data_IF_838394953724
#
_entry.id   IF_838394953724
#
_cell.length_a   1.000
_cell.length_b   1.000
_cell.length_c   1.000
_cell.angle_alpha   90.00
_cell.angle_beta   90.00
_cell.angle_gamma   90.00
#
_symmetry.space_group_name_H-M   'P 1'
#
loop_
_entity.id
_entity.type
_entity.pdbx_description
1 polymer ?
#
# COMPACT_ATOMS: atom_id res chain seq x y z
N UNK A 1 28.67 -40.52 10.79
CA UNK A 1 27.30 -39.19 11.49
C UNK A 1 26.93 -38.46 11.70
N UNK A 2 27.72 -37.57 10.66
CA UNK A 2 27.19 -36.37 10.63
C UNK A 2 26.30 -35.93 10.09
N UNK A 3 25.34 -36.60 9.07
CA UNK A 3 24.21 -36.74 8.25
C UNK A 3 22.90 -36.76 9.51
N UNK A 4 23.22 -37.41 10.42
CA UNK A 4 22.18 -38.05 11.35
C UNK A 4 21.93 -36.48 12.12
N UNK A 5 23.56 -36.16 12.42
CA UNK A 5 23.80 -34.86 13.87
C UNK A 5 22.92 -33.59 13.06
N UNK A 6 23.08 -33.66 11.87
CA UNK A 6 22.57 -32.52 10.85
C UNK A 6 21.15 -32.70 10.78
N UNK A 7 20.16 -33.97 11.03
CA UNK A 7 18.82 -34.21 10.97
C UNK A 7 18.09 -33.79 12.26
N UNK A 8 18.68 -34.13 12.96
CA UNK A 8 18.91 -33.82 14.59
C UNK A 8 18.69 -32.62 14.96
N UNK A 9 19.84 -31.76 13.94
CA UNK A 9 19.70 -30.29 14.40
C UNK A 9 18.69 -29.41 13.72
N UNK A 10 18.43 -29.92 12.42
CA UNK A 10 17.58 -29.30 11.64
C UNK A 10 15.60 -29.45 12.48
N UNK A 11 15.80 -30.74 12.67
CA UNK A 11 14.30 -30.87 13.62
C UNK A 11 14.57 -29.93 14.62
N UNK A 12 15.22 -29.60 15.27
CA UNK A 12 15.39 -28.76 16.28
C UNK A 12 14.98 -27.34 15.93
N UNK A 13 15.83 -26.86 15.37
CA UNK A 13 15.51 -25.61 14.05
C UNK A 13 14.21 -25.86 13.96
N UNK A 14 12.94 -26.35 13.87
CA UNK A 14 12.01 -26.63 13.60
C UNK A 14 11.62 -26.20 11.57
N UNK A 15 13.13 -26.73 11.19
CA UNK A 15 12.73 -26.53 9.38
C UNK A 15 12.20 -27.81 9.27
N UNK A 16 12.01 -29.01 10.20
CA UNK A 16 11.08 -30.19 9.64
C UNK A 16 9.78 -30.10 10.02
N UNK A 17 8.83 -29.50 10.85
CA UNK A 17 7.80 -29.42 10.94
C UNK A 17 6.98 -29.00 10.22
N UNK A 18 5.78 -29.57 9.51
CA UNK A 18 4.81 -29.51 8.98
C UNK A 18 5.16 -29.56 7.38
N UNK A 19 6.70 -30.48 6.98
CA UNK A 19 6.53 -30.12 6.07
C UNK A 19 7.40 -31.84 5.26
N UNK A 20 7.77 -32.05 4.40
CA UNK A 20 8.47 -33.27 3.92
C UNK A 20 9.59 -33.86 3.95
N UNK A 21 10.35 -34.93 4.62
CA UNK A 21 11.61 -34.92 5.25
C UNK A 21 12.10 -35.53 4.38
N UNK A 22 11.86 -36.05 2.76
CA UNK A 22 12.46 -36.32 1.79
C UNK A 22 13.17 -34.87 1.43
N UNK A 23 12.92 -33.82 1.34
CA UNK A 23 13.50 -32.64 1.34
C UNK A 23 14.88 -32.55 1.96
N UNK A 24 14.63 -32.75 3.42
CA UNK A 24 15.62 -32.45 4.69
C UNK A 24 16.77 -33.48 4.68
N UNK A 25 16.44 -34.82 3.98
CA UNK A 25 17.59 -35.88 4.14
C UNK A 25 18.21 -35.60 2.86
N UNK A 26 17.81 -34.97 1.66
CA UNK A 26 18.73 -34.79 0.61
C UNK A 26 19.36 -33.48 1.09
N UNK A 27 19.22 -32.85 1.55
CA UNK A 27 20.06 -31.25 2.05
C UNK A 27 21.15 -31.75 3.11
N UNK A 28 20.69 -33.11 4.13
CA UNK A 28 21.63 -33.31 5.14
C UNK A 28 22.47 -34.31 4.51
N UNK A 29 22.02 -34.76 3.62
CA UNK A 29 23.17 -35.95 2.55
C UNK A 29 24.05 -34.87 1.69
N UNK A 30 23.37 -33.78 1.41
CA UNK A 30 24.75 -32.95 0.43
C UNK A 30 25.56 -32.19 1.32
N UNK A 31 25.38 -31.34 2.19
CA UNK A 31 26.19 -30.67 3.34
C UNK A 31 27.29 -31.91 4.09
N UNK A 32 26.80 -32.88 4.36
CA UNK A 32 27.37 -34.04 4.82
C UNK A 32 28.56 -34.42 4.01
N UNK A 33 28.21 -34.46 3.11
CA UNK A 33 29.35 -34.91 1.72
C UNK A 33 30.41 -33.78 1.46
N UNK A 34 29.77 -32.88 1.72
CA UNK A 34 30.35 -31.61 1.56
C UNK A 34 32.01 -31.38 2.41
N UNK A 35 30.93 -31.95 3.92
CA UNK A 35 31.98 -31.71 4.92
C UNK A 35 32.91 -33.23 4.94
N UNK A 36 32.41 -33.91 4.48
CA UNK A 36 33.78 -35.46 3.89
C UNK A 36 34.31 -35.09 2.77
N UNK A 37 34.86 -33.68 2.19
CA UNK A 37 34.85 -33.49 0.65
C UNK A 37 34.98 -34.69 -0.46
N UNK A 38 33.68 -35.54 -0.38
CA UNK A 38 33.10 -35.77 -1.13
C UNK A 38 31.81 -35.00 -2.26
N UNK A 39 32.64 -34.55 -3.29
CA UNK A 39 31.68 -33.25 -4.51
C UNK A 39 30.49 -34.53 -4.88
N UNK A 40 29.42 -34.19 -4.78
CA UNK A 40 28.35 -34.63 -5.44
C UNK A 40 27.67 -33.43 -5.79
N UNK A 41 27.06 -33.43 -6.78
CA UNK A 41 26.08 -32.44 -7.58
C UNK A 41 24.81 -32.38 -7.49
N UNK A 42 24.07 -31.28 -7.11
CA UNK A 42 22.69 -31.53 -6.56
C UNK A 42 21.97 -32.27 -7.55
N UNK A 43 21.90 -32.43 -8.87
CA UNK A 43 21.18 -33.73 -9.29
C UNK A 43 21.35 -35.10 -9.51
N UNK A 44 22.75 -35.19 -8.98
CA UNK A 44 22.55 -37.15 -8.47
C UNK A 44 21.56 -36.88 -7.26
N UNK A 45 21.86 -35.96 -6.19
CA UNK A 45 21.39 -36.35 -5.19
C UNK A 45 19.63 -36.38 -5.40
N UNK A 46 19.13 -35.53 -6.10
CA UNK A 46 17.58 -35.19 -6.49
C UNK A 46 16.86 -36.38 -7.40
N UNK A 47 17.91 -37.02 -7.99
CA UNK A 47 17.67 -38.26 -9.11
C UNK A 47 17.37 -39.35 -8.23
N UNK A 48 18.03 -39.70 -6.85
CA UNK A 48 17.77 -40.72 -5.63
C UNK A 48 16.37 -40.17 -4.62
N UNK A 49 16.78 -39.01 -3.98
CA UNK A 49 15.98 -38.26 -3.03
C UNK A 49 14.24 -37.92 -3.81
N UNK A 50 14.35 -38.17 -4.98
CA UNK A 50 12.87 -37.75 -5.60
C UNK A 50 12.40 -36.41 -5.24
N UNK A 51 12.67 -35.08 -5.17
CA UNK A 51 12.37 -33.85 -4.97
C UNK A 51 12.26 -33.00 -5.90
N UNK A 52 12.08 -31.98 -6.12
CA UNK A 52 12.64 -30.73 -7.09
C UNK A 52 13.88 -29.72 -6.88
N UNK A 53 14.49 -29.57 -7.56
CA UNK A 53 15.55 -28.46 -7.56
C UNK A 53 15.77 -27.43 -6.62
N UNK A 54 14.37 -27.05 -6.63
CA UNK A 54 14.08 -25.39 -5.77
C UNK A 54 13.57 -26.04 -4.56
N UNK A 55 13.57 -27.01 -4.06
CA UNK A 55 12.83 -27.63 -2.67
C UNK A 55 14.27 -28.11 -2.30
N UNK A 56 15.07 -28.55 -2.53
CA UNK A 56 16.41 -28.69 -2.33
C UNK A 56 17.03 -27.72 -1.99
N UNK A 57 17.13 -26.69 -3.07
CA UNK A 57 17.49 -25.32 -2.56
C UNK A 57 16.99 -24.31 -1.24
N UNK A 58 16.00 -24.01 -1.22
CA UNK A 58 14.95 -24.09 -0.66
C UNK A 58 15.66 -24.41 1.11
N UNK A 59 16.03 -25.79 1.41
CA UNK A 59 15.98 -26.28 2.53
C UNK A 59 17.51 -25.81 3.02
N UNK A 60 18.19 -25.92 1.86
CA UNK A 60 19.82 -25.58 2.08
C UNK A 60 19.80 -23.99 2.85
N UNK A 61 18.91 -23.18 2.17
CA UNK A 61 18.80 -22.07 2.37
C UNK A 61 18.44 -21.80 4.16
N UNK A 62 17.47 -22.47 4.04
CA UNK A 62 16.57 -22.24 5.60
C UNK A 62 17.74 -22.61 6.53
N UNK A 63 18.44 -23.79 6.06
CA UNK A 63 19.78 -23.93 7.56
C UNK A 63 20.83 -23.43 7.22
N UNK A 64 21.05 -22.10 6.25
CA UNK A 64 21.66 -21.22 6.07
C UNK A 64 21.60 -20.18 6.88
N UNK A 65 20.13 -19.82 7.12
CA UNK A 65 19.52 -18.68 7.78
C UNK A 65 19.60 -19.08 9.63
N UNK A 66 20.03 -20.25 10.02
CA UNK A 66 19.61 -20.77 11.29
C UNK A 66 21.28 -20.56 11.76
N UNK A 67 21.76 -20.39 12.89
CA UNK A 67 23.14 -20.03 13.70
C UNK A 67 23.68 -21.26 13.37
N UNK A 68 23.31 -22.64 13.39
CA UNK A 68 24.27 -23.68 13.02
C UNK A 68 24.99 -23.47 11.73
N UNK A 69 24.04 -23.38 10.76
CA UNK A 69 24.98 -22.87 9.31
C UNK A 69 26.26 -22.11 9.17
N UNK A 70 26.22 -20.82 10.07
CA UNK A 70 27.54 -20.50 10.18
C UNK A 70 28.57 -21.23 11.22
N UNK A 71 28.47 -22.54 11.48
CA UNK A 71 30.13 -22.89 12.67
C UNK A 71 30.60 -23.60 11.10
N UNK A 72 32.24 -23.76 11.96
CA UNK A 72 33.20 -24.72 10.93
C UNK A 72 32.52 -26.11 11.08
N UNK A 73 33.06 -26.82 10.06
CA UNK A 73 32.93 -27.92 9.88
C UNK A 73 33.28 -28.45 11.70
N UNK A 74 34.35 -28.44 12.12
CA UNK A 74 35.02 -28.56 13.47
C UNK A 74 33.90 -28.33 14.45
N UNK A 75 33.87 -27.06 14.60
CA UNK A 75 32.48 -26.80 15.65
C UNK A 75 31.68 -27.45 15.63
N UNK A 76 31.11 -27.40 14.30
CA UNK A 76 29.09 -28.49 14.05
C UNK A 76 29.56 -29.68 14.80
N UNK A 77 31.13 -30.57 14.68
CA UNK A 77 31.69 -31.55 15.26
C UNK A 77 31.55 -32.02 16.70
N UNK A 78 31.93 -30.60 17.26
CA UNK A 78 32.03 -30.82 19.00
C UNK A 78 31.30 -30.23 19.54
N UNK A 79 30.59 -29.25 18.85
CA UNK A 79 29.64 -28.30 19.85
C UNK A 79 28.56 -28.73 19.31
N UNK A 80 27.39 -28.64 20.44
CA UNK A 80 25.91 -28.47 20.27
C UNK A 80 25.28 -27.42 20.72
N UNK A 81 24.84 -26.19 19.98
CA UNK A 81 23.78 -25.03 20.14
C UNK A 81 22.68 -25.88 21.12
N UNK A 82 22.04 -25.15 21.91
CA UNK A 82 21.24 -25.61 22.88
C UNK A 82 19.74 -24.59 22.51
N UNK A 83 19.93 -23.24 21.78
CA UNK A 83 19.06 -22.28 21.24
C UNK A 83 18.85 -23.00 19.90
N UNK A 84 17.12 -22.62 19.12
CA UNK A 84 16.20 -23.24 18.85
C UNK A 84 15.94 -22.05 17.71
N UNK A 85 16.02 -22.53 16.37
CA UNK A 85 15.09 -21.21 15.54
C UNK A 85 13.89 -21.18 15.70
N UNK A 86 13.31 -20.26 14.74
CA UNK A 86 11.81 -20.09 14.59
C UNK A 86 11.27 -20.95 12.90
N UNK A 87 10.08 -20.92 13.02
CA UNK A 87 9.86 -21.72 11.73
C UNK A 87 9.78 -20.89 10.85
N UNK A 88 10.04 -21.68 9.48
CA UNK A 88 10.45 -20.40 8.04
C UNK A 88 9.04 -20.11 7.71
N UNK A 89 7.99 -20.61 8.23
CA UNK A 89 6.63 -19.65 8.10
C UNK A 89 6.38 -18.64 9.21
N UNK A 90 7.26 -18.49 10.20
CA UNK A 90 6.97 -17.61 11.32
C UNK A 90 7.97 -16.32 10.91
N UNK A 91 9.06 -17.04 10.33
CA UNK A 91 9.89 -16.01 9.91
C UNK A 91 9.81 -15.42 8.74
N UNK A 92 9.14 -15.56 7.40
CA UNK A 92 8.91 -15.27 6.49
C UNK A 92 7.48 -14.46 6.57
N UNK A 93 6.56 -14.92 7.28
CA UNK A 93 5.72 -13.50 7.86
C UNK A 93 5.58 -12.79 8.16
N UNK A 94 6.54 -12.85 9.32
CA UNK A 94 7.29 -11.65 9.95
C UNK A 94 8.17 -10.46 9.28
N UNK A 95 8.56 -11.38 8.08
CA UNK A 95 9.38 -10.54 6.84
C UNK A 95 8.75 -9.62 5.83
N UNK A 96 7.61 -10.34 5.58
CA UNK A 96 6.70 -10.20 4.86
C UNK A 96 5.67 -8.65 5.17
N UNK A 97 5.32 -8.89 6.42
CA UNK A 97 4.74 -7.67 7.11
C UNK A 97 5.51 -6.65 7.39
N UNK A 98 7.13 -7.16 7.68
CA UNK A 98 7.83 -6.01 7.83
C UNK A 98 7.87 -5.05 6.57
N UNK A 99 8.02 -5.28 5.35
CA UNK A 99 7.99 -5.18 4.13
C UNK A 99 7.03 -4.43 3.38
N UNK A 100 6.45 -4.82 3.83
CA UNK A 100 4.63 -4.29 3.49
C UNK A 100 4.35 -3.21 3.98
N UNK A 101 5.40 -2.84 5.40
CA UNK A 101 4.64 -1.58 6.50
C UNK A 101 6.06 -0.91 5.78
N UNK A 102 7.37 -1.03 5.43
CA UNK A 102 8.14 0.05 4.71
C UNK A 102 7.85 0.12 3.25
N UNK A 103 7.49 -0.92 2.53
CA UNK A 103 6.46 -0.27 1.44
C UNK A 103 5.63 0.55 1.39
N UNK A 104 4.84 0.47 2.37
CA UNK A 104 3.43 1.81 2.74
C UNK A 104 4.47 3.23 2.86
N UNK A 105 5.25 2.95 4.33
CA UNK A 105 5.86 3.91 4.36
C UNK A 105 6.51 4.91 3.34
N UNK A 106 7.37 4.36 2.20
CA UNK A 106 7.96 4.81 0.92
C UNK A 106 6.55 5.50 0.34
N UNK A 107 6.10 4.31 0.11
CA UNK A 107 4.66 5.49 -0.70
C UNK A 107 3.88 6.12 -0.11
N UNK A 108 3.65 6.63 1.19
CA UNK A 108 3.42 7.42 1.94
C UNK A 108 4.58 9.01 1.48
N UNK A 109 5.12 8.70 1.81
CA UNK A 109 6.65 9.43 1.74
C UNK A 109 6.57 10.27 0.24
N UNK A 110 6.53 9.29 -1.05
CA UNK A 110 6.25 9.85 -2.37
C UNK A 110 5.05 10.29 -2.81
N UNK A 111 3.98 10.30 -1.83
CA UNK A 111 2.68 10.97 -1.96
C UNK A 111 2.90 12.11 -1.48
N UNK A 112 3.49 12.61 0.13
CA UNK A 112 3.85 14.04 0.61
C UNK A 112 4.56 14.81 -0.31
N UNK A 113 5.64 14.10 -0.83
CA UNK A 113 6.85 15.06 -1.68
C UNK A 113 5.73 15.59 -3.15
N UNK A 114 4.88 15.04 -3.94
CA UNK A 114 4.11 15.50 -4.71
C UNK A 114 2.54 16.38 -4.34
N UNK A 115 1.92 16.00 -3.20
CA UNK A 115 1.18 16.90 -2.92
C UNK A 115 1.44 18.04 -2.10
N UNK A 116 2.61 18.23 -1.25
CA UNK A 116 3.51 19.31 -0.23
C UNK A 116 3.55 20.67 -1.55
N UNK A 117 3.80 20.39 -2.96
CA UNK A 117 4.27 21.24 -3.59
C UNK A 117 3.17 22.02 -4.26
N UNK A 118 1.77 21.15 -4.59
CA UNK A 118 0.89 21.45 -4.92
C UNK A 118 -0.07 22.11 -4.27
N UNK A 119 0.17 21.76 -2.55
CA UNK A 119 -1.18 22.65 -1.92
C UNK A 119 -0.21 23.48 -1.16
N UNK A 120 0.95 24.13 -1.24
CA UNK A 120 1.81 25.43 -1.19
C UNK A 120 1.28 26.43 -2.31
N UNK A 121 1.40 25.61 -3.09
CA UNK A 121 0.72 26.55 -4.61
C UNK A 121 -0.56 27.28 -4.66
N UNK A 122 -1.26 26.18 -3.86
CA UNK A 122 -2.80 26.22 -3.80
C UNK A 122 -3.73 27.15 -2.61
N UNK A 123 -3.09 27.23 -1.78
CA UNK A 123 -2.61 28.17 -0.61
C UNK A 123 -2.14 29.61 -1.11
N UNK A 124 -2.63 30.44 -1.54
CA UNK A 124 -1.60 31.50 -1.98
C UNK A 124 -1.58 32.60 -0.45
N UNK A 125 -0.30 32.38 -0.51
CA UNK A 125 0.66 32.66 0.74
C UNK A 125 1.04 34.20 -0.03
N UNK A 126 0.47 34.98 -0.02
CA UNK A 126 0.69 36.42 -0.07
C UNK A 126 1.60 36.57 1.18
N UNK A 127 2.90 37.38 0.83
CA UNK A 127 4.06 37.32 1.66
C UNK A 127 3.67 39.01 1.49
N UNK A 128 3.24 39.34 2.30
CA UNK A 128 3.71 40.97 2.69
C UNK A 128 2.73 41.24 4.22
N UNK A 129 3.95 41.55 5.45
CA UNK A 129 3.55 42.37 6.05
C UNK A 129 3.99 43.61 6.09
N UNK A 130 2.89 44.32 6.59
CA UNK A 130 3.05 45.71 6.41
C UNK A 130 4.04 46.14 7.71
N UNK A 131 4.59 46.81 7.49
CA UNK A 131 5.10 47.91 9.11
C UNK A 131 5.74 49.12 8.06
N UNK A 132 4.66 50.36 9.42
CA UNK A 132 5.15 51.62 8.94
C UNK A 132 6.22 52.16 9.74
N UNK A 133 7.26 52.09 9.52
CA UNK A 133 8.48 53.01 9.94
C UNK A 133 9.97 53.03 9.24
N UNK A 134 10.14 53.01 8.58
CA UNK A 134 11.43 53.74 7.93
C UNK A 134 11.92 54.19 6.87
N UNK A 135 12.46 56.07 6.90
CA UNK A 135 12.54 56.28 4.95
C UNK A 135 13.66 55.67 4.27
N UNK A 136 14.16 55.83 3.48
CA UNK A 136 14.60 55.10 2.47
C UNK A 136 16.24 55.35 1.99
N UNK A 137 17.23 54.15 2.22
CA UNK A 137 18.59 54.45 1.74
C UNK A 137 18.54 52.81 1.26
N UNK A 138 18.97 52.85 -0.04
CA UNK A 138 19.91 52.17 -1.38
C UNK A 138 19.31 50.72 -1.07
N UNK A 139 18.65 50.55 -2.53
CA UNK A 139 18.69 48.86 -2.52
C UNK A 139 19.91 48.68 -2.77
N UNK A 140 19.84 47.27 -2.53
CA UNK A 140 21.22 46.24 -3.31
C UNK A 140 20.21 44.67 -3.69
N UNK A 141 20.73 44.72 -5.01
CA UNK A 141 19.83 43.78 -5.73
C UNK A 141 19.15 42.42 -5.06
N UNK A 142 18.06 42.15 -6.32
CA UNK A 142 17.36 40.93 -5.91
C UNK A 142 18.35 39.70 -6.46
N UNK A 143 19.03 38.96 -5.56
CA UNK A 143 19.72 37.80 -5.72
C UNK A 143 20.12 37.21 -4.21
N UNK A 144 19.19 36.59 -3.35
CA UNK A 144 20.30 36.12 -2.01
C UNK A 144 19.74 34.77 -1.85
N UNK A 145 19.40 33.87 -2.28
CA UNK A 145 18.93 32.48 -2.12
C UNK A 145 19.43 32.11 -0.78
N UNK A 146 20.77 32.44 -0.49
CA UNK A 146 22.09 32.55 0.42
C UNK A 146 21.69 32.93 1.93
N UNK A 147 20.90 33.92 1.80
CA UNK A 147 20.73 34.55 2.89
C UNK A 147 19.59 33.83 3.82
N UNK A 148 18.70 32.67 3.27
CA UNK A 148 17.80 32.08 4.09
C UNK A 148 18.20 30.76 4.30
N UNK A 149 19.31 30.19 3.28
CA UNK A 149 20.17 29.27 3.37
C UNK A 149 20.86 29.25 4.34
N UNK A 150 21.75 30.41 4.97
CA UNK A 150 23.02 30.46 5.77
C UNK A 150 21.88 30.76 7.42
N UNK A 151 20.78 31.22 7.46
CA UNK A 151 19.78 31.08 8.98
C UNK A 151 18.96 29.68 8.85
N UNK A 152 19.07 28.90 8.15
CA UNK A 152 18.47 27.80 8.41
C UNK A 152 19.74 26.76 8.60
N UNK A 153 21.18 26.89 8.30
CA UNK A 153 22.26 26.22 8.19
C UNK A 153 22.97 26.63 10.00
N UNK A 154 22.28 27.81 10.39
CA UNK A 154 22.73 28.26 11.07
C UNK A 154 21.67 27.78 12.40
N UNK A 155 20.61 27.76 12.59
CA UNK A 155 19.68 27.13 13.51
C UNK A 155 20.00 25.50 13.28
N UNK A 156 20.01 24.77 12.01
CA UNK A 156 20.55 23.64 12.06
C UNK A 156 21.54 23.51 13.32
N UNK A 157 22.76 23.92 12.54
CA UNK A 157 23.93 24.16 13.72
C UNK A 157 24.31 24.66 14.81
N UNK A 158 23.22 24.97 15.40
CA UNK A 158 22.58 25.14 16.89
C UNK A 158 21.94 23.98 17.63
N UNK A 159 20.83 23.54 17.19
CA UNK A 159 20.66 22.10 17.35
C UNK A 159 21.44 20.92 17.89
N UNK A 160 22.43 21.15 16.16
CA UNK A 160 23.77 19.97 16.23
C UNK A 160 24.31 20.13 17.38
N UNK A 161 24.65 21.42 17.52
CA UNK A 161 26.17 21.55 19.39
C UNK A 161 25.02 21.29 20.41
N UNK A 162 23.93 21.49 20.25
CA UNK A 162 23.23 20.83 21.58
C UNK A 162 22.73 19.87 21.84
N UNK A 163 22.69 18.97 20.62
CA UNK A 163 22.93 17.11 20.49
C UNK A 163 24.41 16.81 21.29
N UNK A 164 25.23 17.18 20.26
CA UNK A 164 26.75 17.04 20.70
C UNK A 164 27.21 17.23 22.19
N UNK A 165 26.55 18.42 22.86
CA UNK A 165 26.67 19.02 24.24
C UNK A 165 26.21 18.09 25.21
N UNK A 166 25.31 17.21 24.72
CA UNK A 166 24.79 15.88 26.21
C UNK A 166 25.92 15.56 26.59
N UNK A 167 25.68 15.45 27.79
CA UNK A 167 26.45 14.65 28.45
C UNK A 167 26.90 13.01 27.67
N UNK A 168 25.98 12.21 27.39
CA UNK A 168 25.75 11.04 26.97
C UNK A 168 26.97 10.77 26.17
N UNK A 169 27.08 11.86 24.69
CA UNK A 169 27.91 12.19 23.59
C UNK A 169 29.59 12.66 23.82
N UNK A 170 29.33 13.20 24.97
CA UNK A 170 30.92 13.98 25.28
C UNK A 170 31.85 12.51 25.75
N UNK A 171 30.83 11.37 26.12
CA UNK A 171 31.66 10.66 26.19
C UNK A 171 32.65 9.76 25.23
N UNK A 172 31.64 9.47 23.67
CA UNK A 172 31.67 9.16 22.85
C UNK A 172 32.77 9.97 21.88
N UNK A 173 32.99 11.46 21.98
CA UNK A 173 33.43 12.10 21.34
C UNK A 173 34.79 12.68 21.37
N UNK A 174 34.90 12.23 23.03
CA UNK A 174 36.92 12.23 23.77
C UNK A 174 37.25 10.73 23.44
N UNK A 175 36.29 10.02 22.93
CA UNK A 175 37.14 8.68 22.50
C UNK A 175 37.20 8.69 20.97
N UNK A 176 36.19 8.79 20.18
CA UNK A 176 36.81 9.10 18.76
C UNK A 176 37.68 9.90 18.69
N UNK A 177 38.52 11.07 19.49
CA UNK A 177 39.06 12.13 19.03
C UNK A 177 40.41 11.56 19.02
N UNK A 178 40.66 10.58 20.08
CA UNK A 178 41.76 9.76 19.62
C UNK A 178 41.80 8.88 18.79
N UNK A 179 40.80 8.32 17.99
CA UNK A 179 41.43 7.53 16.53
C UNK A 179 41.83 8.26 15.80
N UNK A 180 43.03 8.19 15.64
CA UNK A 180 43.32 8.82 13.83
C UNK A 180 43.08 7.83 13.10
N UNK A 181 41.75 8.38 12.70
CA UNK A 181 41.29 7.82 11.42
C UNK A 181 41.47 8.77 9.86
N UNK A 182 42.35 9.11 9.54
CA UNK A 182 42.71 9.49 8.12
C UNK A 182 42.87 8.12 7.34
N UNK A 183 41.69 7.18 6.70
CA UNK A 183 41.48 6.79 5.91
C UNK A 183 40.50 7.75 4.89
N UNK A 184 40.59 8.24 3.28
CA UNK A 184 39.61 8.83 2.90
C UNK A 184 38.56 7.87 2.75
N UNK A 185 37.37 7.84 3.07
CA UNK A 185 36.39 7.43 2.89
C UNK A 185 35.80 7.31 1.37
N UNK A 186 36.01 8.69 0.88
CA UNK A 186 35.27 9.29 -0.09
C UNK A 186 35.95 8.59 -1.46
N UNK A 187 36.83 7.21 -1.33
CA UNK A 187 37.22 6.48 -2.54
C UNK A 187 37.17 5.60 -2.53
N UNK A 188 35.97 5.13 -2.93
CA UNK A 188 35.25 3.57 -3.05
C UNK A 188 36.08 2.64 -4.61
N UNK A 189 37.38 2.91 -4.42
CA UNK A 189 37.90 2.47 -5.37
C UNK A 189 38.37 0.40 -4.87
N UNK A 190 38.28 0.57 -4.13
CA UNK A 190 37.98 -1.18 -3.33
C UNK A 190 36.63 -1.65 -4.04
N UNK A 191 35.68 -1.48 -4.23
CA UNK A 191 34.52 -1.89 -5.32
C UNK A 191 34.20 -1.61 -6.78
N UNK A 192 35.31 -0.95 -7.17
CA UNK A 192 35.23 -1.41 -8.71
C UNK A 192 36.45 -2.56 -8.43
N UNK A 193 35.67 -3.75 -7.90
CA UNK A 193 35.85 -5.46 -8.12
C UNK A 193 35.56 -5.88 -9.74
N UNK A 194 36.58 -6.67 -10.60
CA UNK A 194 36.10 -7.27 -11.84
C UNK A 194 34.74 -8.59 -11.58
N UNK A 195 34.80 -8.52 -10.48
CA UNK A 195 33.28 -9.20 -10.07
C UNK A 195 32.28 -7.82 -10.10
N UNK A 196 32.46 -7.43 -9.68
CA UNK A 196 31.04 -5.83 -9.86
C UNK A 196 31.02 -5.86 -11.18
N UNK A 197 32.11 -5.76 -11.75
CA UNK A 197 31.78 -5.19 -13.46
C UNK A 197 31.46 -6.27 -14.22
N UNK A 198 31.21 -7.54 -13.93
CA UNK A 198 30.80 -8.69 -14.42
C UNK A 198 29.60 -9.07 -14.09
N UNK A 199 28.59 -8.46 -13.12
CA UNK A 199 27.51 -8.20 -12.78
C UNK A 199 26.93 -7.00 -13.55
N UNK A 200 27.12 -6.15 -13.95
CA UNK A 200 26.52 -5.22 -14.74
C UNK A 200 26.61 -5.72 -16.12
N UNK A 201 24.93 -5.65 -17.05
CA UNK A 201 24.70 -5.89 -18.36
C UNK A 201 25.48 -5.07 -19.60
N UNK A 202 25.83 -5.89 -20.34
CA UNK A 202 26.10 -4.93 -21.70
C UNK A 202 25.24 -4.04 -21.83
N UNK A 203 25.51 -2.86 -22.85
CA UNK A 203 24.43 -1.88 -23.49
C UNK A 203 23.70 -2.49 -24.28
N UNK A 204 23.82 -4.21 -25.13
CA UNK A 204 23.10 -4.74 -26.04
C UNK A 204 22.28 -6.29 -24.98
N UNK A 205 22.53 -6.13 -23.74
CA UNK A 205 22.16 -7.23 -22.96
C UNK A 205 20.69 -6.39 -22.28
N UNK A 206 20.98 -4.97 -21.84
CA UNK A 206 20.53 -3.90 -21.13
C UNK A 206 19.24 -3.72 -22.36
N UNK A 207 19.64 -3.76 -23.70
CA UNK A 207 18.23 -3.45 -24.91
C UNK A 207 17.55 -4.43 -25.05
N UNK A 208 18.32 -5.68 -25.35
CA UNK A 208 17.30 -7.05 -25.02
C UNK A 208 16.01 -7.11 -24.18
N UNK A 209 16.94 -7.00 -22.76
CA UNK A 209 15.76 -7.33 -21.64
C UNK A 209 15.16 -5.98 -21.39
N UNK A 210 15.62 -4.39 -21.44
CA UNK A 210 14.83 -3.80 -21.59
C UNK A 210 13.61 -4.25 -22.72
N UNK A 211 13.74 -4.30 -24.02
CA UNK A 211 12.37 -5.01 -25.31
C UNK A 211 11.73 -5.80 -24.27
N UNK A 212 12.16 -6.94 -24.18
CA UNK A 212 11.35 -8.41 -23.03
C UNK A 212 10.88 -7.84 -22.36
N UNK A 213 11.46 -6.85 -21.19
CA UNK A 213 10.58 -5.91 -20.03
C UNK A 213 9.26 -5.10 -20.70
N UNK A 214 9.60 -4.75 -22.13
CA UNK A 214 8.16 -3.98 -22.65
C UNK A 214 7.85 -5.13 -22.83
N UNK A 215 7.85 -5.57 -23.82
CA UNK A 215 6.80 -6.79 -24.29
C UNK A 215 5.86 -7.60 -23.12
N UNK A 216 6.66 -7.73 -22.42
CA UNK A 216 6.16 -8.90 -20.92
C UNK A 216 5.16 -7.24 -20.22
N UNK A 217 5.52 -6.69 -20.22
CA UNK A 217 4.76 -5.21 -19.34
C UNK A 217 3.96 -4.57 -20.48
N UNK A 218 4.33 -5.12 -21.64
CA UNK A 218 2.95 -4.31 -22.36
C UNK A 218 1.79 -4.33 -22.05
N UNK A 219 0.85 -5.56 -21.55
CA UNK A 219 -0.30 -5.03 -21.40
C UNK A 219 -0.92 -4.53 -20.08
N UNK A 220 0.22 -4.28 -19.23
CA UNK A 220 0.55 -3.74 -17.95
C UNK A 220 0.50 -2.16 -18.13
N UNK A 221 1.18 -1.79 -19.63
CA UNK A 221 1.18 -0.21 -19.42
C UNK A 221 0.24 0.17 -20.35
N UNK A 222 -0.50 -0.71 -21.01
CA UNK A 222 -2.07 -0.23 -22.04
C UNK A 222 -3.05 -0.45 -21.09
N UNK A 223 -3.15 -1.24 -19.97
CA UNK A 223 -3.97 -1.75 -18.67
C UNK A 223 -3.76 -0.28 -17.92
N UNK A 224 -2.73 -0.07 -17.58
CA UNK A 224 -2.53 1.45 -16.62
C UNK A 224 -3.16 2.91 -17.36
N UNK A 225 -2.78 2.77 -19.06
CA UNK A 225 -3.77 4.04 -19.63
C UNK A 225 -4.86 3.58 -20.03
N UNK A 226 -5.50 2.64 -20.13
CA UNK A 226 -7.10 2.31 -20.48
C UNK A 226 -7.50 2.44 -19.11
N UNK A 227 -6.96 2.54 -17.97
CA UNK A 227 -7.64 2.36 -16.51
C UNK A 227 -7.79 4.07 -16.36
N UNK A 228 -6.60 4.91 -16.81
CA UNK A 228 -6.26 6.76 -16.90
C UNK A 228 -7.15 6.89 -17.93
N UNK A 229 -7.29 6.58 -19.03
CA UNK A 229 -8.68 7.02 -19.56
C UNK A 229 -10.18 6.74 -19.49
N UNK A 230 -10.36 5.72 -18.46
CA UNK A 230 -11.91 5.27 -18.44
C UNK A 230 -11.68 6.02 -16.85
N UNK A 231 -10.96 6.79 -16.12
CA UNK A 231 -11.11 7.44 -15.12
C UNK A 231 -11.14 8.98 -15.50
N UNK A 232 -10.37 9.16 -16.61
CA UNK A 232 -10.56 10.59 -17.89
C UNK A 232 -12.27 11.24 -18.11
N UNK A 233 -12.53 9.71 -18.23
CA UNK A 233 -13.90 9.29 -19.10
C UNK A 233 -15.32 9.64 -18.17
N UNK A 234 -14.87 8.48 -17.08
CA UNK A 234 -16.06 8.78 -15.85
C UNK A 234 -16.03 10.27 -15.46
N UNK A 235 -14.72 10.78 -15.05
CA UNK A 235 -14.28 12.04 -14.34
C UNK A 235 -15.20 13.13 -15.71
N UNK A 236 -14.65 12.95 -16.76
CA UNK A 236 -15.67 13.82 -18.02
C UNK A 236 -17.16 13.67 -17.54
N UNK A 237 -17.73 12.59 -17.73
CA UNK A 237 -18.96 11.91 -17.50
C UNK A 237 -19.76 11.98 -16.20
N UNK A 238 -19.18 12.42 -15.09
CA UNK A 238 -18.99 13.03 -13.68
C UNK A 238 -19.36 14.54 -13.56
N UNK A 239 -18.66 15.28 -14.65
CA UNK A 239 -18.50 16.71 -14.98
C UNK A 239 -19.56 17.13 -15.96
N UNK A 240 -19.88 16.16 -16.78
CA UNK A 240 -21.35 16.31 -17.82
C UNK A 240 -22.60 16.32 -17.05
N UNK A 241 -22.83 15.26 -16.03
CA UNK A 241 -23.96 14.93 -15.81
C UNK A 241 -24.24 15.68 -13.99
N UNK A 242 -22.96 16.94 -13.69
CA UNK A 242 -23.07 17.63 -12.91
C UNK A 242 -23.54 19.06 -13.61
N UNK A 243 -23.21 19.36 -14.52
CA UNK A 243 -23.61 20.20 -15.29
C UNK A 243 -25.27 20.60 -15.95
N UNK A 244 -25.62 19.17 -16.08
CA UNK A 244 -27.17 19.01 -15.92
C UNK A 244 -27.65 19.23 -14.98
N UNK A 245 -27.68 20.40 -14.23
CA UNK A 245 -28.38 20.81 -13.34
C UNK A 245 -29.58 20.78 -12.72
N UNK A 246 -29.73 19.80 -12.15
CA UNK A 246 -30.89 18.65 -10.89
C UNK A 246 -31.48 20.08 -10.53
N UNK A 247 -32.87 20.50 -11.14
CA UNK A 247 -33.63 20.84 -10.81
C UNK A 247 -34.21 20.73 -9.19
N UNK A 248 -33.67 21.82 -8.27
CA UNK A 248 -33.76 21.95 -7.15
C UNK A 248 -35.73 22.26 -6.81
N UNK A 249 -36.14 20.83 -6.44
CA UNK A 249 -37.91 21.14 -6.27
C UNK A 249 -37.59 22.28 -5.33
N UNK A 250 -38.92 23.01 -5.22
CA UNK A 250 -39.14 24.03 -4.35
C UNK A 250 -39.62 23.58 -3.03
N UNK A 251 -38.74 23.24 -1.64
CA UNK A 251 -39.44 22.87 -0.23
C UNK A 251 -40.43 24.13 -0.11
N UNK A 252 -41.41 23.42 0.21
CA UNK A 252 -42.70 23.93 0.61
C UNK A 252 -42.16 24.52 2.00
N UNK A 253 -43.09 25.60 2.60
CA UNK A 253 -43.20 26.22 3.45
C UNK A 253 -43.12 25.69 5.13
N UNK A 254 -43.93 24.38 4.59
CA UNK A 254 -44.53 23.40 5.94
C UNK A 254 -43.97 22.16 5.26
N UNK A 255 -43.64 21.06 6.56
CA UNK A 255 -42.88 19.91 6.02
C UNK A 255 -43.92 18.85 5.74
N UNK A 256 -45.74 19.37 5.65
CA UNK A 256 -46.27 18.67 4.97
C UNK A 256 -46.35 18.80 3.80
N UNK A 257 -46.48 20.53 3.49
CA UNK A 257 -46.65 20.70 1.67
C UNK A 257 -45.34 20.57 1.05
N UNK A 258 -43.83 20.48 1.41
CA UNK A 258 -43.00 19.47 1.13
C UNK A 258 -43.27 18.30 0.92
N UNK A 259 -44.10 17.01 2.01
CA UNK A 259 -44.00 15.86 1.20
C UNK A 259 -45.20 15.59 0.49
N UNK A 260 -46.64 16.80 0.30
CA UNK A 260 -47.13 16.84 -0.40
C UNK A 260 -46.68 16.75 -2.29
N UNK A 261 -45.92 17.70 -1.96
CA UNK A 261 -45.05 18.56 -3.28
C UNK A 261 -44.32 17.17 -3.76
N UNK A 262 -43.16 16.41 -3.15
CA UNK A 262 -42.21 15.48 -2.91
C UNK A 262 -43.11 14.14 -3.89
N UNK A 263 -44.40 13.96 -3.18
CA UNK A 263 -45.26 12.64 -3.51
C UNK A 263 -45.87 13.00 -5.27
N UNK A 264 -46.35 14.42 -5.11
CA UNK A 264 -47.04 15.04 -6.68
C UNK A 264 -46.05 14.81 -7.48
N UNK A 265 -44.39 15.30 -7.13
CA UNK A 265 -43.63 15.34 -8.66
C UNK A 265 -42.61 13.82 -8.73
N UNK A 266 -42.70 12.94 -8.15
CA UNK A 266 -42.55 11.66 -8.19
C UNK A 266 -42.83 10.36 -6.82
N UNK A 267 -43.15 9.34 -7.79
CA UNK A 267 -43.31 8.34 -7.12
C UNK A 267 -42.50 7.70 -6.90
N UNK A 268 -41.87 7.42 -5.18
CA UNK A 268 -40.79 7.12 -4.88
C UNK A 268 -40.91 5.24 -4.91
N UNK A 269 -41.65 4.44 -4.78
CA UNK A 269 -41.98 2.90 -4.74
C UNK A 269 -43.13 2.94 -5.23
N UNK A 270 -42.97 1.29 -5.96
CA UNK A 270 -44.43 0.52 -6.53
C UNK A 270 -45.16 -0.15 -5.33
N UNK A 271 -44.24 -0.30 -4.13
CA UNK A 271 -44.79 -0.88 -3.08
C UNK A 271 -45.76 -0.25 -2.08
N UNK A 272 -45.87 1.13 -2.35
CA UNK A 272 -46.79 2.17 -1.52
C UNK A 272 -48.56 1.94 -2.07
N UNK A 273 -49.38 1.84 -1.36
CA UNK A 273 -50.53 2.47 -1.59
C UNK A 273 -50.73 3.92 -1.62
N UNK A 274 -50.66 4.88 -2.53
CA UNK A 274 -50.57 6.57 -2.30
C UNK A 274 -51.86 6.74 -2.54
N UNK A 275 -52.95 6.28 -2.50
CA UNK A 275 -54.16 6.97 -1.95
C UNK A 275 -54.70 7.20 -0.46
N UNK A 276 -54.17 5.80 0.33
CA UNK A 276 -54.16 5.72 1.75
C UNK A 276 -53.04 7.06 2.26
N UNK A 277 -51.98 7.39 1.83
CA UNK A 277 -51.00 7.98 1.84
C UNK A 277 -51.30 9.65 1.67
N UNK A 278 -52.08 9.42 0.72
CA UNK A 278 -53.08 11.00 0.17
C UNK A 278 -53.82 11.49 1.53
N UNK A 279 -54.90 10.41 1.40
CA UNK A 279 -55.78 10.61 2.83
C UNK A 279 -55.25 10.65 4.28
N UNK A 280 -54.13 10.52 4.29
CA UNK A 280 -52.92 10.41 5.70
C UNK A 280 -52.92 12.13 5.78
N UNK A 281 -51.82 12.22 4.51
CA UNK A 281 -51.72 14.03 4.24
C UNK A 281 -52.83 14.92 4.16
N UNK A 282 -53.74 14.72 4.10
CA UNK A 282 -55.70 15.64 3.97
C UNK A 282 -55.97 15.30 5.43
N UNK A 283 -55.70 16.24 6.63
CA UNK A 283 -56.61 15.94 7.76
C UNK A 283 -57.29 16.84 7.35
N UNK A 284 -58.35 16.85 6.96
CA UNK A 284 -59.86 17.73 7.15
C UNK A 284 -60.61 16.70 7.92
N UNK A 285 -60.87 16.95 9.32
CA UNK A 285 -61.68 16.45 10.27
C UNK A 285 -63.11 15.85 9.27
N UNK A 286 -64.01 14.83 9.58
CA UNK A 286 -64.73 14.78 8.63
C UNK A 286 -65.81 15.98 9.42
N UNK A 287 -66.62 16.76 8.70
CA UNK A 287 -67.79 17.10 9.13
C UNK A 287 -68.69 15.93 8.50
N UNK A 288 -70.35 16.14 9.64
CA UNK A 288 -70.71 14.97 8.70
C UNK A 288 -71.96 15.66 8.08
N UNK A 289 -72.32 15.01 6.92
CA UNK A 289 -72.86 15.60 6.13
C UNK A 289 -74.26 14.41 6.24
N UNK A 290 -75.51 14.86 6.24
CA UNK A 290 -76.76 14.06 6.27
C UNK A 290 -77.13 13.36 5.43
N UNK A 291 -77.96 12.44 5.65
CA UNK A 291 -78.65 11.48 4.62
C UNK A 291 -79.48 12.34 3.86
N UNK A 292 -79.53 12.35 2.23
CA UNK A 292 -80.81 12.97 1.71
C UNK A 292 -81.37 11.74 0.67
N UNK A 293 -82.72 11.75 0.91
CA UNK A 293 -83.65 10.63 0.32
C UNK A 293 -83.31 10.55 -1.35
N UNK A 294 -83.42 9.48 -2.04
CA UNK A 294 -83.37 8.67 -3.27
C UNK A 294 -84.18 9.36 -4.34
N UNK A 295 -83.83 9.95 -5.19
CA UNK A 295 -85.07 10.54 -6.03
C UNK A 295 -84.38 10.50 -7.48
N UNK A 296 -84.87 8.95 -7.80
CA UNK A 296 -84.45 8.63 -9.50
C UNK A 296 -85.74 8.50 -10.29
N UNK A 297 -85.93 9.19 -10.93
CA UNK A 297 -86.65 9.38 -12.58
C UNK A 297 -88.12 8.34 -12.48
N UNK A 298 -88.77 8.87 -13.39
CA UNK A 298 -90.63 8.59 -13.91
C UNK A 298 -90.81 7.78 -14.61
N UNK A 299 -91.48 6.88 -15.12
CA UNK A 299 -91.69 5.92 -16.12
C UNK A 299 -92.53 6.15 -17.07
N UNK A 300 -92.12 5.02 -18.04
CA UNK A 300 -93.23 5.23 -19.28
C UNK A 300 -93.48 4.33 -20.11
N UNK A 301 -94.63 3.54 -19.88
CA UNK A 301 -94.89 1.90 -20.53
C UNK A 301 -94.80 2.19 -21.89
N UNK A 302 -94.85 0.85 -22.25
CA UNK A 302 -95.50 -0.45 -22.65
C UNK A 302 -95.60 -0.43 -24.21
N UNK A 303 -96.49 -1.37 -25.03
CA UNK A 303 -96.42 -2.63 -24.49
C UNK A 303 -95.74 -3.87 -25.64
N UNK A 304 -95.85 -4.92 -25.39
CA UNK A 304 -96.18 -6.10 -26.07
C UNK A 304 -95.25 -7.01 -27.36
N UNK A 305 -95.02 -8.15 -26.51
CA UNK A 305 -95.62 -9.58 -27.41
C UNK A 305 -95.48 -10.75 -26.51
N UNK A 306 -96.70 -11.48 -26.49
CA UNK A 306 -96.54 -12.84 -26.06
C UNK A 306 -96.46 -13.48 -27.16
N UNK A 307 -95.69 -14.75 -26.57
CA UNK A 307 -96.41 -16.53 -27.30
C UNK A 307 -95.27 -17.09 -26.41
N UNK A 308 -95.38 -17.71 -25.29
CA UNK A 308 -96.32 -19.40 -25.45
C UNK A 308 -94.91 -20.40 -25.48
#
# INVERSE_FOLDING_TARGET
MDAIRLVQRMDRDWIRTGRRPAGICGACILISARMHNFRRTQREIIRVVKIADTTLRRRLDEFRTTPSGGLTVADFRSLWLEQSADPPAFTNNRMKARKAMLAQQLLMHQQEGSEGALRRIARGASLVPADDNAAPEAAPDANDDNALESVVDQALQEELSTYLSQDSLKFISSELAHADLSPDVSTWTELDDDEINNVILDEEEVRVKTEIWDLENKEFVEERERRRKAQEQDESARKRRRSVKKKVTVVGATPLESAQKMLATRRLSKKINYEVLGKLLDNEEPSPKAVKPHSGMIPSGAPSRMMS
#
